data_IF_014392431773
#
_entry.id   IF_014392431773
#
_cell.length_a   1.000
_cell.length_b   1.000
_cell.length_c   1.000
_cell.angle_alpha   90.00
_cell.angle_beta   90.00
_cell.angle_gamma   90.00
#
_symmetry.space_group_name_H-M   'P 1'
#
loop_
_entity.id
_entity.type
_entity.pdbx_description
1 polymer ?
#
# COMPACT_ATOMS: atom_id res chain seq x y z
N UNK A 1 40.48 -16.02 -8.61
CA UNK A 1 39.83 -14.35 -7.72
C UNK A 1 38.67 -13.80 -8.27
N UNK A 2 37.33 -14.72 -7.79
CA UNK A 2 36.02 -14.71 -8.25
C UNK A 2 35.78 -13.32 -7.84
N UNK A 3 35.26 -12.41 -9.58
CA UNK A 3 34.97 -10.72 -9.21
C UNK A 3 33.82 -10.29 -8.46
N UNK A 4 33.80 -10.27 -6.99
CA UNK A 4 32.95 -9.88 -6.18
C UNK A 4 32.17 -8.41 -7.00
N UNK A 5 32.55 -7.79 -7.63
CA UNK A 5 32.61 -6.72 -8.32
C UNK A 5 31.48 -7.34 -9.18
N UNK A 6 31.07 -7.77 -9.94
CA UNK A 6 30.06 -8.24 -11.18
C UNK A 6 28.81 -8.94 -10.78
N UNK A 7 29.03 -9.33 -9.41
CA UNK A 7 28.27 -10.24 -8.70
C UNK A 7 27.40 -8.82 -7.91
N UNK A 8 27.58 -8.06 -7.46
CA UNK A 8 26.78 -6.83 -6.72
C UNK A 8 26.75 -5.98 -7.99
N UNK A 9 26.84 -5.83 -9.33
CA UNK A 9 26.29 -5.01 -10.20
C UNK A 9 24.40 -6.10 -10.56
N UNK A 10 24.67 -7.30 -10.71
CA UNK A 10 23.38 -8.06 -11.28
C UNK A 10 22.71 -7.82 -10.58
N UNK A 11 22.68 -8.01 -8.89
CA UNK A 11 21.75 -7.80 -7.79
C UNK A 11 21.41 -6.70 -7.13
N UNK A 12 22.00 -5.67 -8.01
CA UNK A 12 21.63 -4.41 -8.52
C UNK A 12 20.24 -4.00 -9.27
N UNK A 13 20.85 -4.41 -10.43
CA UNK A 13 19.90 -4.23 -11.54
C UNK A 13 18.58 -5.13 -11.14
N UNK A 14 18.86 -6.52 -10.43
CA UNK A 14 17.30 -7.14 -10.45
C UNK A 14 16.56 -6.33 -9.02
N UNK A 15 17.24 -5.93 -8.58
CA UNK A 15 16.51 -5.55 -7.53
C UNK A 15 15.86 -3.72 -7.77
N UNK A 16 16.61 -3.36 -8.94
CA UNK A 16 15.93 -1.91 -9.65
C UNK A 16 14.65 -2.58 -10.31
N UNK A 17 15.04 -3.60 -11.16
CA UNK A 17 13.82 -3.93 -11.94
C UNK A 17 12.48 -4.84 -10.84
N UNK A 18 12.43 -5.18 -9.75
CA UNK A 18 11.66 -5.27 -8.35
C UNK A 18 10.98 -4.41 -8.07
N UNK A 19 11.69 -3.62 -8.15
CA UNK A 19 10.88 -1.69 -7.45
C UNK A 19 10.21 -1.32 -8.62
N UNK A 20 11.37 -1.23 -9.87
CA UNK A 20 9.45 -0.18 -10.82
C UNK A 20 8.96 -1.20 -11.35
N UNK A 21 8.34 -2.51 -10.61
CA UNK A 21 7.68 -3.38 -11.42
C UNK A 21 6.35 -3.41 -10.29
N UNK A 22 7.28 -3.52 -8.56
CA UNK A 22 6.22 -2.60 -8.29
C UNK A 22 5.80 -1.78 -7.94
N UNK A 23 6.56 -0.30 -8.52
CA UNK A 23 5.54 1.08 -8.42
C UNK A 23 4.75 0.90 -9.75
N UNK A 24 4.82 0.14 -10.74
CA UNK A 24 4.13 0.00 -12.20
C UNK A 24 2.65 -0.79 -11.54
N UNK A 25 2.62 -1.81 -10.29
CA UNK A 25 1.83 -1.98 -9.91
C UNK A 25 0.97 -1.43 -8.83
N UNK A 26 1.18 -0.25 -8.41
CA UNK A 26 0.59 0.73 -8.07
C UNK A 26 -0.32 0.89 -8.36
N UNK A 27 -0.71 1.50 -9.67
CA UNK A 27 -1.83 2.19 -10.93
C UNK A 27 -3.20 1.24 -10.43
N UNK A 28 -2.66 -0.10 -10.47
CA UNK A 28 -4.34 -1.27 -10.31
C UNK A 28 -4.39 -0.97 -8.88
N UNK A 29 -3.55 -0.87 -7.93
CA UNK A 29 -3.83 -0.79 -6.28
C UNK A 29 -4.36 0.56 -5.48
N UNK A 30 -4.25 1.59 -6.28
CA UNK A 30 -4.64 2.32 -6.37
C UNK A 30 -6.08 2.59 -6.59
N UNK A 31 -6.75 2.37 -7.79
CA UNK A 31 -8.11 2.26 -8.56
C UNK A 31 -8.86 1.31 -7.45
N UNK A 32 -8.10 0.18 -6.98
CA UNK A 32 -9.04 -0.98 -5.86
C UNK A 32 -9.12 -0.04 -4.81
N UNK A 33 -8.37 0.83 -4.29
CA UNK A 33 -8.74 1.33 -3.01
C UNK A 33 -9.79 2.58 -3.01
N UNK A 34 -9.65 3.35 -4.37
CA UNK A 34 -10.48 4.29 -4.73
C UNK A 34 -12.27 3.63 -4.78
N UNK A 35 -12.36 2.22 -4.92
CA UNK A 35 -13.21 1.47 -5.59
C UNK A 35 -13.82 0.91 -4.09
N UNK A 36 -12.78 0.72 -3.13
CA UNK A 36 -12.99 0.19 -1.85
C UNK A 36 -13.57 1.22 -0.59
N UNK A 37 -13.14 2.13 -0.74
CA UNK A 37 -13.35 3.91 -0.33
C UNK A 37 -14.71 3.62 -0.61
N UNK A 38 -15.33 4.28 -2.00
CA UNK A 38 -16.50 4.58 -2.43
C UNK A 38 -17.61 3.21 -1.75
N UNK A 39 -17.21 1.97 -1.96
CA UNK A 39 -18.42 1.37 -1.64
C UNK A 39 -18.56 1.44 0.15
N UNK A 40 -17.36 1.08 0.81
CA UNK A 40 -17.57 1.98 1.71
C UNK A 40 -18.33 2.94 2.58
N UNK A 41 -18.03 3.86 2.18
CA UNK A 41 -18.75 5.23 1.89
C UNK A 41 -19.85 4.69 1.53
N UNK A 42 -20.69 4.07 0.85
CA UNK A 42 -21.59 4.46 -0.10
C UNK A 42 -22.66 3.44 1.09
N UNK A 43 -21.99 2.43 2.19
CA UNK A 43 -22.50 1.66 3.38
C UNK A 43 -23.12 -0.04 2.40
N UNK A 44 -22.84 -0.34 0.85
CA UNK A 44 -23.55 -0.91 0.45
C UNK A 44 -22.76 -2.10 0.63
N UNK A 45 -21.64 -1.97 1.28
CA UNK A 45 -20.64 -3.63 2.00
C UNK A 45 -19.71 -3.15 2.98
N UNK A 46 -19.40 -1.76 3.72
CA UNK A 46 -18.95 -1.07 4.36
C UNK A 46 -17.82 -2.14 4.84
N UNK A 47 -18.30 -3.46 5.70
CA UNK A 47 -17.09 -4.11 6.65
C UNK A 47 -16.44 -5.20 5.72
N UNK A 48 -16.98 -5.66 4.46
CA UNK A 48 -16.35 -6.43 3.51
C UNK A 48 -15.51 -5.24 2.54
N UNK A 49 -15.54 -4.27 2.53
CA UNK A 49 -14.78 -3.17 1.91
C UNK A 49 -13.76 -2.73 2.68
N UNK A 50 -13.69 -2.30 4.21
CA UNK A 50 -13.29 -2.36 5.14
C UNK A 50 -11.89 -2.98 5.10
N UNK A 51 -12.36 -4.41 5.39
CA UNK A 51 -11.44 -5.75 5.18
C UNK A 51 -10.87 -5.84 4.50
N UNK A 52 -10.93 -5.95 3.37
CA UNK A 52 -10.38 -5.52 1.86
C UNK A 52 -9.28 -4.37 2.03
N UNK A 53 -9.50 -3.22 2.16
CA UNK A 53 -8.79 -2.14 2.53
C UNK A 53 -7.62 -2.77 3.32
N UNK A 54 -7.70 -2.85 4.33
CA UNK A 54 -6.58 -3.55 5.52
C UNK A 54 -5.86 -5.10 5.07
N UNK A 55 -6.38 -5.80 4.84
CA UNK A 55 -5.79 -6.87 3.64
C UNK A 55 -4.75 -6.36 2.00
N UNK A 56 -5.08 -5.26 1.57
CA UNK A 56 -4.31 -4.58 0.58
C UNK A 56 -3.42 -3.88 1.38
N UNK A 57 -3.37 -2.78 2.72
CA UNK A 57 -2.47 -2.46 3.23
C UNK A 57 -1.58 -3.20 4.16
N UNK A 58 -1.84 -4.29 4.60
CA UNK A 58 -0.93 -5.43 4.87
C UNK A 58 0.13 -5.74 3.85
N UNK A 59 -0.60 -5.90 2.59
CA UNK A 59 0.56 -6.96 1.25
C UNK A 59 1.17 -5.58 0.88
N UNK A 60 0.83 -4.15 1.13
CA UNK A 60 1.70 -3.17 0.40
C UNK A 60 2.84 -2.69 1.52
N UNK A 61 2.56 -2.91 2.91
CA UNK A 61 3.20 -2.94 3.89
C UNK A 61 4.58 -3.29 3.96
N UNK A 62 4.19 -4.96 3.66
CA UNK A 62 5.34 -6.01 3.87
C UNK A 62 6.72 -6.21 2.47
N UNK A 63 5.84 -5.63 1.19
CA UNK A 63 6.61 -5.42 -0.09
C UNK A 63 7.07 -4.18 0.29
N UNK A 64 6.98 -3.16 0.36
CA UNK A 64 7.50 -1.61 0.80
C UNK A 64 8.48 -1.75 1.23
N UNK A 65 8.08 -2.29 2.63
CA UNK A 65 9.11 -2.09 3.64
C UNK A 65 10.51 -3.10 2.70
N UNK A 66 10.30 -4.08 2.34
CA UNK A 66 11.20 -4.92 1.73
C UNK A 66 12.07 -4.25 0.69
N UNK A 67 11.47 -3.67 -0.05
CA UNK A 67 11.80 -3.09 -1.15
C UNK A 67 12.52 -1.25 -0.74
N UNK A 68 12.42 -0.84 0.22
CA UNK A 68 12.76 0.43 0.88
C UNK A 68 12.36 1.87 0.36
N UNK A 69 10.59 1.60 0.21
CA UNK A 69 9.54 2.42 0.27
C UNK A 69 9.22 2.76 1.89
N UNK A 70 10.10 2.93 2.44
CA UNK A 70 9.35 3.33 4.14
C UNK A 70 8.32 4.12 4.39
N UNK A 71 8.42 5.17 3.83
CA UNK A 71 6.95 6.10 4.28
C UNK A 71 5.80 5.46 3.33
N UNK A 72 5.81 4.52 2.13
CA UNK A 72 4.64 3.91 1.56
C UNK A 72 4.39 2.51 2.23
N UNK A 73 5.76 1.72 3.22
CA UNK A 73 5.39 0.72 4.29
C UNK A 73 4.77 1.48 5.51
N UNK A 74 5.10 2.29 5.81
CA UNK A 74 4.88 2.92 7.15
C UNK A 74 3.17 3.13 7.27
N UNK A 75 2.46 4.35 6.39
CA UNK A 75 1.19 4.66 5.74
C UNK A 75 0.42 3.07 5.85
N UNK A 76 0.82 2.37 5.22
CA UNK A 76 0.42 0.84 5.07
C UNK A 76 0.19 0.06 6.16
N UNK A 77 1.45 0.09 7.32
CA UNK A 77 1.33 -0.51 8.51
C UNK A 77 0.34 0.35 9.47
N UNK A 78 -0.10 1.72 9.22
CA UNK A 78 -0.28 2.29 10.19
C UNK A 78 -1.94 1.96 9.81
N UNK A 79 -2.92 2.01 8.78
CA UNK A 79 -3.87 1.50 8.11
C UNK A 79 -4.16 0.35 8.22
N UNK A 80 -3.50 -0.87 8.45
CA UNK A 80 -3.03 -2.11 8.75
C UNK A 80 -3.10 -2.30 10.06
N UNK A 81 -2.79 -1.29 11.55
CA UNK A 81 -3.27 -1.85 12.54
C UNK A 81 -4.37 -1.04 13.07
N UNK A 82 -4.67 0.06 12.28
CA UNK A 82 -6.15 0.08 12.48
C UNK A 82 -7.33 -0.03 12.01
N UNK A 83 -6.95 -0.98 11.35
CA UNK A 83 -8.08 -1.85 10.59
C UNK A 83 -8.15 -3.23 11.39
N UNK A 84 -7.19 -3.67 11.53
CA UNK A 84 -6.63 -5.08 12.66
C UNK A 84 -6.90 -6.23 11.40
N UNK A 85 -6.15 -7.33 11.70
CA UNK A 85 -5.85 -8.51 10.93
C UNK A 85 -7.11 -9.50 11.10
N UNK A 86 -8.33 -9.37 11.37
CA UNK A 86 -9.63 -9.52 11.19
C UNK A 86 -11.05 -8.96 10.75
N UNK A 87 -11.15 -7.70 10.59
CA UNK A 87 -12.01 -6.92 10.51
C UNK A 87 -12.95 -6.40 11.69
N UNK A 88 -12.60 -7.10 12.82
CA UNK A 88 -12.46 -6.76 14.30
C UNK A 88 -12.63 -5.77 14.96
N UNK A 89 -12.02 -4.67 14.20
CA UNK A 89 -12.23 -3.37 14.64
C UNK A 89 -13.47 -2.51 14.91
N UNK A 90 -13.91 -2.12 15.74
CA UNK A 90 -14.81 -1.18 15.59
C UNK A 90 -15.08 -0.13 14.96
N UNK A 91 -15.11 -0.74 13.42
CA UNK A 91 -14.98 0.79 12.48
C UNK A 91 -16.62 0.79 12.13
N UNK A 92 -17.23 0.26 12.92
CA UNK A 92 -18.72 0.28 13.19
C UNK A 92 -19.41 2.42 13.20
N UNK A 93 -18.46 2.45 14.15
CA UNK A 93 -18.57 4.12 14.30
C UNK A 93 -18.22 5.15 13.19
N UNK A 94 -18.80 6.33 13.08
CA UNK A 94 -18.50 7.52 11.96
C UNK A 94 -17.06 7.71 12.39
N UNK A 95 -16.03 8.18 13.75
CA UNK A 95 -14.59 8.38 14.44
C UNK A 95 -13.84 7.48 13.34
N UNK A 96 -14.08 6.03 13.92
CA UNK A 96 -13.03 5.18 13.27
C UNK A 96 -13.02 4.98 11.32
N UNK A 97 -14.22 5.16 10.78
CA UNK A 97 -14.04 5.73 9.60
C UNK A 97 -13.13 6.81 9.09
N UNK A 98 -13.81 7.46 9.39
CA UNK A 98 -13.01 8.98 8.80
C UNK A 98 -11.46 8.65 8.95
N UNK A 99 -11.01 7.79 10.04
CA UNK A 99 -9.40 7.32 10.30
C UNK A 99 -9.02 7.43 9.33
N UNK A 100 -10.19 5.77 9.26
CA UNK A 100 -9.63 5.08 7.66
C UNK A 100 -9.46 5.55 7.02
N UNK A 101 -10.65 6.48 5.94
CA UNK A 101 -10.57 7.67 4.85
C UNK A 101 -9.56 8.46 4.63
N UNK A 102 -9.02 8.58 6.38
CA UNK A 102 -7.84 9.64 6.20
C UNK A 102 -5.96 9.16 5.69
N UNK A 103 -6.53 7.90 6.34
CA UNK A 103 -5.20 6.76 6.25
C UNK A 103 -5.18 6.61 4.90
N UNK A 104 -6.22 5.89 4.08
CA UNK A 104 -6.18 5.80 2.73
C UNK A 104 -5.94 6.69 1.77
N UNK A 105 -6.27 8.29 1.63
CA UNK A 105 -6.26 9.25 1.35
C UNK A 105 -4.02 9.42 1.37
N UNK A 106 -4.16 9.31 2.39
CA UNK A 106 -2.64 9.65 2.43
C UNK A 106 -1.75 8.48 1.81
N UNK A 107 -2.55 7.33 1.65
CA UNK A 107 -1.57 6.23 0.88
C UNK A 107 -1.85 6.15 -0.55
N UNK A 108 -3.19 7.15 -1.07
CA UNK A 108 -3.08 6.80 -2.45
C UNK A 108 -2.08 8.36 -3.10
N UNK A 109 -2.16 9.02 -2.05
CA UNK A 109 -1.19 10.44 -2.58
C UNK A 109 0.19 9.78 -2.80
N UNK A 110 0.77 8.95 -1.81
CA UNK A 110 2.02 8.60 -1.51
C UNK A 110 2.02 7.26 -2.94
N UNK A 111 1.62 6.81 -3.07
CA UNK A 111 1.24 6.07 -4.58
C UNK A 111 1.43 6.98 -5.71
N UNK A 112 0.74 7.79 -5.84
CA UNK A 112 0.78 8.67 -6.84
C UNK A 112 2.09 9.80 -6.82
N UNK A 113 2.47 10.21 -5.87
CA UNK A 113 3.96 10.42 -5.74
C UNK A 113 5.32 9.31 -6.56
N UNK A 114 5.30 8.53 -6.14
CA UNK A 114 6.38 7.44 -6.40
C UNK A 114 5.78 7.01 -7.69
N UNK A 115 4.60 6.91 -8.16
CA UNK A 115 4.23 6.79 -9.85
C UNK A 115 4.79 7.50 -10.58
N UNK A 116 4.86 9.04 -10.07
CA UNK A 116 5.07 10.37 -10.69
C UNK A 116 6.60 10.17 -11.15
N UNK A 117 7.54 9.79 -9.86
CA UNK A 117 8.98 9.77 -9.80
C UNK A 117 9.79 8.91 -10.39
N UNK A 118 8.76 8.29 -11.08
CA UNK A 118 9.22 7.05 -12.14
C UNK A 118 8.92 6.97 -13.26
N UNK A 119 8.42 7.91 -13.61
CA UNK A 119 7.55 8.39 -15.06
C UNK A 119 8.65 9.78 -15.58
N UNK A 120 9.37 10.39 -14.34
CA UNK A 120 9.93 11.74 -14.62
C UNK A 120 11.51 11.48 -15.39
#
# INVERSE_FOLDING_TARGET
>A
MVNVQTENHGVNLVIAQIRRDFVASLLQRSLTLEALKLAAAAAQDKDQAVFEIGAMAHKIAGVAGTLGFDRLSEISLALDTLIGPAGGGNHATTESWTKVQDLVETLLDEMEALMDQADS
#
